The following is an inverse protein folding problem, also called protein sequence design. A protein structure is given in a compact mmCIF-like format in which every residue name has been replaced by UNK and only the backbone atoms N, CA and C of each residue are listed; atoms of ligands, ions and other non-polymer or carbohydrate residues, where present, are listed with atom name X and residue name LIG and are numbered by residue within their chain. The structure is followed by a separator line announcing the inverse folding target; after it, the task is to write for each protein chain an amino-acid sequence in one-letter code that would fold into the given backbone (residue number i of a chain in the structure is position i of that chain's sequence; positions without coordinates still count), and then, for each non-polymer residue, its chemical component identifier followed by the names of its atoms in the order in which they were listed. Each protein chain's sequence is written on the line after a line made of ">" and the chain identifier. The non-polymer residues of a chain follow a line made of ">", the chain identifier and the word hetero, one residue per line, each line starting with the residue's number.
data_IF_598966098064
#
_entry.id   IF_598966098064
#
_cell.length_a   1.000
_cell.length_b   1.000
_cell.length_c   1.000
_cell.angle_alpha   90.00
_cell.angle_beta   90.00
_cell.angle_gamma   90.00
#
_symmetry.space_group_name_H-M   'P 1'
#
loop_
_entity.id
_entity.type
_entity.pdbx_description
1 polymer ?
#
# COMPACT_ATOMS: atom_id res chain seq x y z
N UNK A 1 -51.99 28.27 20.30
CA UNK A 1 -51.70 26.86 19.42
C UNK A 1 -51.33 26.91 18.49
N UNK A 2 -50.32 26.59 18.40
CA UNK A 2 -49.42 25.91 17.20
C UNK A 2 -49.79 24.61 16.56
N UNK A 3 -50.80 24.16 16.05
CA UNK A 3 -50.41 22.83 15.47
C UNK A 3 -49.27 22.31 14.75
N UNK A 4 -48.78 21.46 15.86
CA UNK A 4 -48.03 20.55 14.91
C UNK A 4 -48.33 19.75 13.89
N UNK A 5 -48.27 19.84 12.96
CA UNK A 5 -48.55 19.50 11.61
C UNK A 5 -47.39 18.07 11.56
N UNK A 6 -47.97 16.75 12.20
CA UNK A 6 -47.41 15.59 11.80
C UNK A 6 -47.35 15.50 10.26
N UNK A 7 -46.40 15.42 9.65
CA UNK A 7 -45.85 15.85 8.37
C UNK A 7 -45.89 13.59 8.21
N UNK A 8 -47.23 12.87 8.22
CA UNK A 8 -46.96 11.66 7.77
C UNK A 8 -47.16 11.20 6.20
N UNK A 9 -46.11 10.09 5.74
CA UNK A 9 -46.08 9.80 4.35
C UNK A 9 -47.35 9.98 3.71
N UNK A 10 -48.33 10.02 4.47
CA UNK A 10 -49.82 9.64 3.94
C UNK A 10 -50.12 11.12 2.64
N UNK A 11 -49.19 12.58 3.34
CA UNK A 11 -49.75 13.72 3.24
C UNK A 11 -48.66 14.44 2.26
N UNK A 12 -47.75 13.32 1.58
CA UNK A 12 -46.79 14.28 0.04
C UNK A 12 -47.59 13.31 -0.72
N UNK A 13 -47.98 14.34 -2.17
CA UNK A 13 -48.05 13.98 -2.93
C UNK A 13 -46.79 13.09 -4.05
N UNK A 14 -47.87 12.02 -4.70
CA UNK A 14 -46.65 11.30 -5.24
C UNK A 14 -45.50 11.90 -5.61
N UNK A 15 -45.71 12.93 -6.59
CA UNK A 15 -44.85 13.54 -7.59
C UNK A 15 -43.92 14.46 -6.84
N UNK A 16 -44.07 14.88 -5.33
CA UNK A 16 -42.94 15.30 -4.78
C UNK A 16 -42.36 14.20 -4.18
N UNK A 17 -42.69 13.27 -4.00
CA UNK A 17 -42.49 12.25 -3.30
C UNK A 17 -40.86 11.25 -4.62
N UNK A 18 -41.78 11.25 -5.72
CA UNK A 18 -40.90 10.95 -6.76
C UNK A 18 -39.61 11.71 -7.00
N UNK A 19 -39.68 13.08 -6.91
CA UNK A 19 -39.11 14.55 -7.13
C UNK A 19 -37.36 14.21 -5.93
N UNK A 20 -37.92 13.79 -4.58
CA UNK A 20 -37.37 13.23 -3.38
C UNK A 20 -36.51 12.48 -3.37
N UNK A 21 -37.34 11.10 -4.09
CA UNK A 21 -36.57 9.72 -4.28
C UNK A 21 -35.44 10.32 -5.78
N UNK A 22 -35.46 11.26 -6.65
CA UNK A 22 -34.53 11.46 -7.80
C UNK A 22 -32.75 11.99 -6.93
N UNK A 23 -33.13 12.61 -5.86
CA UNK A 23 -31.80 13.00 -5.10
C UNK A 23 -31.04 12.12 -4.22
N UNK A 24 -31.76 11.06 -4.05
CA UNK A 24 -31.64 10.10 -3.60
C UNK A 24 -30.02 9.19 -3.67
N UNK A 25 -29.21 8.03 -3.21
CA UNK A 25 -28.88 7.30 -3.77
C UNK A 25 -29.09 5.91 -3.28
N UNK A 26 -28.61 5.11 -4.17
CA UNK A 26 -29.36 3.65 -4.06
C UNK A 26 -29.78 2.94 -2.75
N UNK A 27 -28.51 3.16 -2.07
CA UNK A 27 -28.54 2.81 -0.56
C UNK A 27 -29.34 3.75 0.54
N UNK A 28 -29.40 4.88 0.10
CA UNK A 28 -30.77 5.22 0.99
C UNK A 28 -31.97 5.25 0.47
N UNK A 29 -32.24 5.21 -0.74
CA UNK A 29 -33.13 4.68 -1.12
C UNK A 29 -33.71 2.91 -0.56
N UNK A 30 -33.09 2.25 -0.44
CA UNK A 30 -32.80 1.04 -0.17
C UNK A 30 -33.41 1.13 1.80
N UNK A 31 -32.52 1.92 1.96
CA UNK A 31 -32.87 2.69 3.72
C UNK A 31 -34.39 3.19 3.91
N UNK A 32 -34.68 3.43 3.18
CA UNK A 32 -35.95 4.38 3.18
C UNK A 32 -37.13 3.27 2.74
N UNK A 33 -36.73 2.68 1.99
CA UNK A 33 -37.65 1.04 2.38
C UNK A 33 -38.22 0.39 3.39
N UNK A 34 -37.34 0.82 4.74
CA UNK A 34 -37.73 0.05 5.66
C UNK A 34 -38.23 1.19 6.88
N UNK A 35 -38.74 2.50 6.43
CA UNK A 35 -39.00 3.71 7.25
C UNK A 35 -40.35 3.31 7.46
N UNK A 36 -41.40 2.85 6.18
CA UNK A 36 -42.29 2.24 6.89
C UNK A 36 -42.99 1.15 5.35
N UNK A 37 -44.44 0.80 5.50
CA UNK A 37 -44.94 -0.27 4.36
C UNK A 37 -45.21 0.84 3.39
N UNK A 38 -45.96 1.69 3.35
CA UNK A 38 -46.22 2.47 1.92
C UNK A 38 -45.11 2.72 0.98
N UNK A 39 -43.86 3.59 1.91
CA UNK A 39 -42.70 3.74 1.03
C UNK A 39 -42.29 2.78 0.42
N UNK A 40 -42.71 1.16 1.18
CA UNK A 40 -41.80 -0.26 0.57
C UNK A 40 -42.75 -0.24 -0.30
N UNK A 41 -44.12 -0.23 -0.05
CA UNK A 41 -44.96 -0.51 -1.42
C UNK A 41 -44.49 0.72 -2.59
N UNK A 42 -44.22 1.50 -2.15
CA UNK A 42 -44.08 2.08 -3.87
C UNK A 42 -43.10 2.24 -4.38
N UNK A 43 -41.26 1.68 -3.25
CA UNK A 43 -40.12 1.45 -4.10
C UNK A 43 -40.02 -0.09 -4.46
N UNK A 44 -40.80 -0.77 -4.14
CA UNK A 44 -40.96 -1.99 -3.98
C UNK A 44 -41.28 -3.02 -5.54
N UNK A 45 -41.93 -2.12 -6.01
CA UNK A 45 -42.96 -2.65 -7.64
C UNK A 45 -42.14 -2.73 -8.82
N UNK A 46 -41.95 -3.61 -9.04
CA UNK A 46 -41.53 -4.28 -10.27
C UNK A 46 -42.42 -3.75 -11.77
N UNK A 47 -42.90 -4.03 -11.72
CA UNK A 47 -44.29 -3.66 -12.80
C UNK A 47 -44.63 -1.93 -12.89
N UNK A 48 -44.56 -1.16 -11.71
CA UNK A 48 -44.31 0.46 -12.33
C UNK A 48 -43.31 1.22 -13.17
N UNK A 49 -43.90 1.51 -13.85
CA UNK A 49 -42.76 2.09 -14.75
C UNK A 49 -42.09 3.63 -13.44
N UNK A 50 -42.61 4.08 -12.95
CA UNK A 50 -42.42 5.33 -12.19
C UNK A 50 -41.62 5.03 -11.32
N UNK A 51 -41.40 3.76 -10.70
CA UNK A 51 -40.57 3.23 -10.03
C UNK A 51 -39.51 2.95 -10.47
N UNK A 52 -39.43 1.97 -11.76
CA UNK A 52 -38.53 1.57 -12.34
C UNK A 52 -37.44 3.15 -12.45
N UNK A 53 -38.05 4.27 -12.76
CA UNK A 53 -37.86 5.27 -13.11
C UNK A 53 -36.74 6.20 -12.42
N UNK A 54 -37.62 5.82 -10.71
CA UNK A 54 -36.75 6.44 -9.74
C UNK A 54 -35.61 5.93 -9.80
N UNK A 55 -35.42 4.61 -9.43
CA UNK A 55 -34.50 3.74 -9.24
C UNK A 55 -33.34 3.26 -10.36
N UNK A 56 -33.58 4.09 -11.68
CA UNK A 56 -32.57 4.13 -12.78
C UNK A 56 -32.01 5.70 -13.03
N UNK A 57 -32.63 6.31 -11.91
CA UNK A 57 -32.59 7.89 -12.84
C UNK A 57 -31.40 8.05 -11.09
N UNK A 58 -31.52 7.48 -9.84
CA UNK A 58 -30.75 7.13 -8.81
C UNK A 58 -29.26 6.47 -9.48
N UNK A 59 -29.36 5.36 -10.33
CA UNK A 59 -28.58 4.34 -10.71
C UNK A 59 -27.51 5.22 -11.19
N UNK A 60 -28.28 6.02 -12.76
CA UNK A 60 -27.40 6.75 -13.72
C UNK A 60 -26.37 7.60 -12.52
N UNK A 61 -27.11 8.67 -11.77
CA UNK A 61 -26.60 9.64 -11.00
C UNK A 61 -25.46 9.24 -10.13
N UNK A 62 -25.42 8.33 -9.37
CA UNK A 62 -25.05 7.63 -8.44
C UNK A 62 -24.23 6.40 -8.40
N UNK A 63 -24.32 5.82 -9.40
CA UNK A 63 -23.70 4.23 -9.44
C UNK A 63 -23.00 4.36 -11.17
N UNK A 64 -21.52 5.48 -10.77
CA UNK A 64 -20.97 5.63 -12.38
C UNK A 64 -20.33 4.13 -12.88
N UNK A 65 -20.30 2.78 -11.95
CA UNK A 65 -19.87 1.52 -12.19
C UNK A 65 -20.99 0.92 -12.88
N UNK A 66 -21.95 1.22 -12.78
CA UNK A 66 -23.58 0.39 -13.23
C UNK A 66 -24.09 1.61 -14.22
N UNK A 67 -23.72 1.87 -15.27
CA UNK A 67 -24.52 2.79 -16.12
C UNK A 67 -25.54 2.12 -17.09
N UNK A 68 -25.16 0.54 -18.12
CA UNK A 68 -26.22 -0.40 -18.94
C UNK A 68 -27.12 -0.67 -17.75
N UNK A 69 -27.94 -0.56 -19.06
CA UNK A 69 -29.43 -0.97 -18.70
C UNK A 69 -29.47 -2.41 -17.96
N UNK A 70 -30.35 -2.61 -16.65
CA UNK A 70 -31.02 -4.12 -16.61
C UNK A 70 -31.21 -5.15 -17.67
N UNK A 71 -30.96 -5.86 -17.71
CA UNK A 71 -31.34 -7.28 -17.93
C UNK A 71 -32.71 -7.18 -18.70
N UNK A 72 -33.03 -7.78 -19.79
CA UNK A 72 -34.31 -7.62 -20.66
C UNK A 72 -35.48 -8.36 -19.28
N UNK A 73 -35.19 -9.11 -18.54
CA UNK A 73 -35.90 -10.26 -17.80
C UNK A 73 -35.32 -9.57 -16.25
N UNK A 74 -34.71 -8.43 -15.86
CA UNK A 74 -34.75 -7.84 -14.64
C UNK A 74 -35.17 -6.69 -14.08
N UNK A 75 -35.87 -6.34 -12.97
CA UNK A 75 -35.95 -4.66 -12.66
C UNK A 75 -34.67 -4.25 -12.30
N UNK A 76 -35.28 -2.98 -12.34
CA UNK A 76 -34.09 -1.67 -11.51
C UNK A 76 -33.38 -1.94 -10.45
N UNK A 77 -34.22 -2.17 -9.39
CA UNK A 77 -34.10 -2.51 -8.03
C UNK A 77 -33.66 -3.93 -7.64
N UNK A 78 -33.96 -4.98 -8.45
CA UNK A 78 -33.15 -6.20 -8.56
C UNK A 78 -31.61 -6.02 -8.82
N UNK A 79 -31.70 -5.36 -9.90
CA UNK A 79 -30.49 -5.01 -11.22
C UNK A 79 -28.63 -4.02 -9.88
N UNK A 80 -29.98 -3.14 -9.31
CA UNK A 80 -29.10 -2.33 -8.72
C UNK A 80 -28.67 -3.23 -7.22
N UNK A 81 -29.32 -3.80 -6.44
CA UNK A 81 -28.76 -5.02 -5.18
C UNK A 81 -28.02 -5.62 -5.62
N UNK A 82 -27.75 -6.28 -7.22
CA UNK A 82 -26.92 -7.20 -8.15
C UNK A 82 -25.35 -6.77 -7.66
N UNK A 83 -25.24 -5.21 -8.13
CA UNK A 83 -24.44 -4.00 -8.34
C UNK A 83 -24.11 -3.69 -6.96
N UNK A 84 -24.60 -3.64 -5.85
CA UNK A 84 -24.14 -2.96 -4.83
C UNK A 84 -23.78 -4.07 -3.58
N UNK A 85 -22.12 -4.57 -4.12
CA UNK A 85 -21.38 -5.61 -3.39
C UNK A 85 -21.20 -5.19 -1.82
N UNK A 86 -21.69 -4.13 -1.41
CA UNK A 86 -22.01 -3.50 0.25
C UNK A 86 -22.75 -4.63 0.51
N UNK A 87 -23.79 -5.02 0.40
CA UNK A 87 -24.67 -5.63 0.80
C UNK A 87 -24.26 -7.36 1.10
N UNK A 88 -23.05 -7.95 0.67
CA UNK A 88 -22.37 -8.82 1.23
C UNK A 88 -22.96 -9.60 -0.11
N UNK A 89 -22.17 -11.05 0.24
CA UNK A 89 -22.67 -12.49 -0.84
C UNK A 89 -24.45 -12.74 -0.76
N UNK A 90 -24.93 -13.05 -1.99
CA UNK A 90 -26.26 -13.16 -1.93
C UNK A 90 -27.07 -14.73 -1.36
N UNK A 91 -25.79 -15.30 -1.49
CA UNK A 91 -26.10 -16.95 -0.77
C UNK A 91 -25.69 -16.84 1.14
N UNK A 92 -24.68 -15.85 1.50
CA UNK A 92 -24.64 -16.43 3.04
C UNK A 92 -24.67 -14.83 4.04
N UNK A 93 -24.95 -13.55 3.19
CA UNK A 93 -25.00 -12.48 3.71
C UNK A 93 -23.76 -11.61 4.14
N UNK A 94 -22.63 -12.25 4.15
CA UNK A 94 -21.23 -12.17 5.04
C UNK A 94 -21.14 -10.80 4.11
N UNK A 95 -20.87 -9.72 4.88
CA UNK A 95 -20.25 -8.31 4.04
C UNK A 95 -18.73 -7.98 4.53
N UNK A 96 -18.06 -9.32 5.00
CA UNK A 96 -16.45 -9.02 5.19
C UNK A 96 -15.46 -8.86 4.42
N UNK A 97 -15.44 -9.81 3.20
CA UNK A 97 -14.89 -9.34 1.71
C UNK A 97 -16.10 -9.19 0.96
N UNK A 98 -14.91 -8.65 -0.35
CA UNK A 98 -15.59 -7.98 -1.66
C UNK A 98 -16.21 -8.94 -2.35
N UNK A 99 -17.42 -8.91 -2.43
CA UNK A 99 -18.38 -9.86 -3.72
C UNK A 99 -17.93 -9.65 -4.71
N UNK A 100 -17.85 -10.71 -6.21
CA UNK A 100 -18.03 -10.18 -7.27
C UNK A 100 -18.99 -10.68 -7.46
N UNK A 101 -19.25 -9.94 -8.50
CA UNK A 101 -20.77 -9.73 -9.30
C UNK A 101 -20.18 -11.13 -10.56
N UNK A 102 -20.66 -11.91 -11.27
CA UNK A 102 -20.85 -12.72 -12.07
C UNK A 102 -21.70 -12.48 -13.08
N UNK A 103 -21.67 -11.32 -14.09
CA UNK A 103 -22.80 -10.89 -14.83
C UNK A 103 -23.34 -12.14 -15.81
N UNK A 104 -22.97 -12.85 -16.43
CA UNK A 104 -23.09 -14.08 -16.88
C UNK A 104 -23.84 -14.82 -15.85
N UNK A 105 -23.77 -15.07 -14.84
CA UNK A 105 -24.46 -16.42 -14.07
C UNK A 105 -25.67 -15.40 -13.22
N UNK A 106 -25.25 -13.86 -13.46
CA UNK A 106 -26.60 -12.62 -12.56
C UNK A 106 -25.81 -12.83 -11.02
N UNK A 107 -25.29 -13.50 -10.56
CA UNK A 107 -25.54 -13.43 -9.01
C UNK A 107 -24.10 -12.96 -8.28
N UNK A 108 -23.76 -12.49 -7.08
CA UNK A 108 -23.40 -11.69 -6.50
C UNK A 108 -22.48 -12.78 -5.57
N UNK A 109 -21.12 -13.58 -5.46
CA UNK A 109 -20.87 -14.92 -4.56
C UNK A 109 -18.92 -14.33 -4.57
N UNK A 110 -18.88 -15.09 -3.46
CA UNK A 110 -17.07 -14.89 -3.41
C UNK A 110 -16.61 -15.88 -3.96
N UNK A 111 -16.71 -17.23 -4.27
CA UNK A 111 -16.09 -18.13 -5.04
C UNK A 111 -16.71 -18.24 -6.09
N UNK A 112 -15.71 -18.63 -6.62
CA UNK A 112 -15.96 -18.98 -8.39
C UNK A 112 -16.87 -20.61 -8.56
N UNK A 113 -17.71 -20.33 -9.33
CA UNK A 113 -18.55 -22.09 -9.37
C UNK A 113 -17.79 -23.35 -9.39
N UNK A 114 -17.73 -23.55 -9.13
CA UNK A 114 -16.88 -25.36 -9.49
C UNK A 114 -17.58 -25.64 -10.88
N UNK A 115 -16.80 -25.96 -11.33
CA UNK A 115 -17.02 -26.45 -12.84
C UNK A 115 -17.48 -27.56 -12.87
N UNK A 116 -17.93 -28.12 -13.90
CA UNK A 116 -18.63 -29.42 -13.93
C UNK A 116 -18.91 -29.67 -15.74
N UNK A 117 -18.04 -30.91 -16.12
CA UNK A 117 -17.90 -31.69 -16.74
C UNK A 117 -19.72 -32.07 -17.39
N UNK A 118 -20.08 -32.28 -18.45
CA UNK A 118 -21.41 -32.45 -18.61
C UNK A 118 -21.58 -32.99 -20.12
N UNK A 119 -22.95 -33.79 -20.51
CA UNK A 119 -22.51 -34.40 -21.58
C UNK A 119 -23.00 -33.44 -22.38
N UNK A 120 -22.48 -33.48 -24.19
CA UNK A 120 -21.37 -32.70 -25.02
C UNK A 120 -22.80 -31.47 -25.57
N UNK A 121 -24.41 -31.57 -25.63
CA UNK A 121 -25.16 -31.09 -26.10
C UNK A 121 -25.54 -29.55 -25.11
N UNK A 122 -25.51 -30.18 -23.40
CA UNK A 122 -25.90 -28.98 -22.25
C UNK A 122 -24.97 -28.16 -22.54
N UNK A 123 -23.64 -27.89 -22.48
CA UNK A 123 -22.80 -27.07 -22.56
C UNK A 123 -23.11 -25.69 -23.64
N UNK A 124 -23.98 -26.29 -24.79
CA UNK A 124 -24.04 -25.28 -25.78
C UNK A 124 -25.41 -24.41 -25.44
N UNK A 125 -26.28 -24.53 -24.67
CA UNK A 125 -26.90 -24.14 -24.38
C UNK A 125 -27.73 -23.42 -23.16
N UNK A 126 -26.03 -23.01 -22.53
CA UNK A 126 -26.27 -22.08 -21.17
C UNK A 126 -24.95 -21.44 -21.52
N UNK A 127 -25.11 -19.85 -20.37
CA UNK A 127 -23.97 -19.02 -20.53
C UNK A 127 -23.03 -19.79 -19.56
N UNK A 128 -21.67 -18.91 -19.86
CA UNK A 128 -20.81 -19.86 -19.24
C UNK A 128 -19.49 -18.70 -18.83
N UNK A 129 -18.45 -19.01 -18.34
CA UNK A 129 -17.41 -18.60 -18.20
C UNK A 129 -16.21 -19.17 -18.71
N UNK A 130 -14.82 -18.78 -19.40
CA UNK A 130 -13.81 -19.45 -19.78
C UNK A 130 -13.46 -19.65 -18.02
N UNK A 131 -12.38 -20.55 -17.72
CA UNK A 131 -11.74 -20.68 -16.68
C UNK A 131 -10.29 -20.09 -17.26
N UNK A 132 -9.12 -19.59 -16.44
CA UNK A 132 -7.81 -19.33 -16.97
C UNK A 132 -7.38 -17.91 -18.15
N UNK A 133 -6.63 -18.15 -18.98
CA UNK A 133 -6.00 -17.11 -19.82
C UNK A 133 -6.91 -17.29 -20.91
N UNK A 134 -6.16 -16.61 -22.11
CA UNK A 134 -7.27 -16.68 -23.40
C UNK A 134 -6.88 -18.26 -23.83
N UNK A 135 -5.84 -19.00 -23.56
CA UNK A 135 -5.90 -20.40 -24.10
C UNK A 135 -6.11 -21.57 -23.62
N UNK A 136 -7.26 -21.00 -22.34
CA UNK A 136 -7.80 -22.25 -21.58
C UNK A 136 -9.20 -21.80 -22.53
N UNK A 137 -9.52 -23.09 -22.82
CA UNK A 137 -10.89 -23.20 -23.42
C UNK A 137 -12.22 -23.82 -22.56
N UNK A 138 -11.33 -24.10 -21.32
CA UNK A 138 -12.24 -24.97 -20.07
C UNK A 138 -13.79 -24.15 -20.13
N UNK A 139 -14.79 -24.58 -19.88
CA UNK A 139 -16.16 -23.65 -20.01
C UNK A 139 -16.18 -23.74 -18.73
N UNK A 140 -16.73 -22.76 -17.23
CA UNK A 140 -17.58 -22.99 -16.36
C UNK A 140 -18.61 -22.33 -16.28
N UNK A 141 -19.50 -23.24 -15.55
CA UNK A 141 -20.94 -23.15 -15.32
C UNK A 141 -21.60 -23.05 -14.28
N UNK A 142 -22.34 -22.06 -14.18
CA UNK A 142 -23.76 -22.04 -12.86
C UNK A 142 -24.14 -23.39 -12.82
N UNK A 143 -23.75 -24.25 -11.28
CA UNK A 143 -24.24 -25.33 -10.98
C UNK A 143 -25.68 -25.49 -11.23
N UNK A 144 -26.65 -24.59 -10.47
CA UNK A 144 -28.00 -24.72 -10.67
C UNK A 144 -28.71 -24.25 -12.12
N UNK A 145 -28.10 -23.75 -12.84
CA UNK A 145 -28.42 -23.64 -14.28
C UNK A 145 -28.77 -24.74 -15.51
N UNK A 146 -27.33 -25.10 -14.67
CA UNK A 146 -26.71 -27.03 -15.26
C UNK A 146 -27.72 -27.98 -14.77
N UNK A 147 -28.19 -28.18 -13.66
CA UNK A 147 -29.31 -29.07 -13.49
C UNK A 147 -30.21 -29.03 -13.24
N UNK A 148 -31.01 -27.69 -13.64
CA UNK A 148 -32.55 -27.24 -14.10
C UNK A 148 -32.51 -27.63 -15.61
N UNK A 149 -31.27 -27.40 -16.32
CA UNK A 149 -31.18 -27.57 -18.25
C UNK A 149 -31.57 -29.07 -18.10
N UNK A 150 -30.63 -30.17 -16.81
CA UNK A 150 -30.90 -31.22 -17.46
C UNK A 150 -32.43 -31.70 -16.75
N UNK A 151 -32.89 -31.38 -15.80
CA UNK A 151 -34.14 -32.10 -15.56
C UNK A 151 -35.27 -31.40 -16.57
N UNK A 152 -35.27 -30.33 -17.32
CA UNK A 152 -36.08 -29.87 -18.23
C UNK A 152 -35.65 -30.63 -19.31
N UNK A 153 -34.52 -31.28 -19.75
CA UNK A 153 -34.26 -32.12 -20.71
C UNK A 153 -34.35 -33.47 -20.54
N UNK A 154 -34.65 -34.14 -18.66
CA UNK A 154 -35.46 -35.29 -18.85
C UNK A 154 -36.93 -35.00 -19.24
N UNK A 155 -37.69 -33.90 -18.82
CA UNK A 155 -39.04 -33.77 -19.47
C UNK A 155 -39.24 -34.14 -20.60
N UNK A 156 -37.96 -33.36 -21.60
CA UNK A 156 -38.06 -33.47 -22.91
C UNK A 156 -38.07 -35.20 -23.84
N UNK A 157 -37.81 -36.16 -23.24
CA UNK A 157 -37.38 -36.94 -23.71
C UNK A 157 -38.50 -37.94 -24.05
N UNK A 158 -39.81 -37.26 -24.04
CA UNK A 158 -40.52 -37.87 -24.39
C UNK A 158 -41.66 -37.21 -25.60
N UNK A 159 -41.25 -36.20 -26.00
CA UNK A 159 -41.35 -34.86 -26.85
C UNK A 159 -41.15 -35.21 -28.16
N UNK A 160 -41.67 -34.70 -29.19
CA UNK A 160 -41.06 -34.77 -30.75
C UNK A 160 -39.85 -34.70 -30.93
N UNK A 161 -39.20 -34.81 -31.69
CA UNK A 161 -38.22 -34.48 -32.17
C UNK A 161 -37.91 -32.81 -32.82
N UNK A 162 -39.23 -32.70 -33.19
CA UNK A 162 -39.62 -31.09 -33.56
C UNK A 162 -39.29 -30.27 -32.42
N UNK A 163 -40.21 -30.57 -31.07
CA UNK A 163 -40.32 -29.87 -30.15
C UNK A 163 -38.55 -30.10 -29.22
N UNK A 164 -38.13 -30.97 -29.32
CA UNK A 164 -36.58 -30.78 -28.75
C UNK A 164 -35.69 -29.55 -29.59
N UNK A 165 -35.86 -29.80 -30.88
CA UNK A 165 -34.63 -28.91 -31.55
C UNK A 165 -35.59 -27.38 -31.41
N UNK A 166 -36.56 -27.13 -31.36
CA UNK A 166 -37.24 -25.99 -31.05
C UNK A 166 -37.13 -25.40 -30.04
N UNK A 167 -37.01 -26.29 -28.91
CA UNK A 167 -36.37 -26.19 -27.57
C UNK A 167 -35.17 -25.61 -27.55
N UNK A 168 -33.70 -26.68 -28.49
CA UNK A 168 -32.56 -25.95 -28.18
C UNK A 168 -32.48 -25.19 -28.75
N UNK A 169 -32.79 -24.44 -29.66
CA UNK A 169 -32.89 -23.20 -30.09
C UNK A 169 -33.18 -22.66 -29.70
N UNK A 170 -34.47 -22.49 -29.00
CA UNK A 170 -34.81 -21.29 -27.96
C UNK A 170 -33.74 -21.12 -26.91
N UNK A 171 -32.94 -21.97 -26.63
CA UNK A 171 -32.17 -21.84 -25.38
C UNK A 171 -30.62 -21.35 -25.64
N UNK A 172 -30.42 -21.59 -26.76
CA UNK A 172 -29.18 -21.31 -27.34
C UNK A 172 -29.25 -19.82 -27.95
N UNK A 173 -30.19 -19.77 -28.24
CA UNK A 173 -30.65 -18.23 -28.21
C UNK A 173 -30.39 -17.09 -27.24
N UNK A 174 -31.29 -17.61 -26.05
CA UNK A 174 -31.26 -16.98 -24.76
C UNK A 174 -29.86 -17.26 -24.45
N UNK A 175 -29.09 -17.91 -24.41
CA UNK A 175 -27.28 -18.17 -23.88
C UNK A 175 -26.59 -16.86 -24.46
N UNK A 176 -26.77 -17.38 -26.27
CA UNK A 176 -26.17 -16.25 -27.04
C UNK A 176 -26.22 -14.89 -26.68
N UNK A 177 -28.11 -14.23 -26.24
CA UNK A 177 -28.08 -13.12 -25.62
C UNK A 177 -27.67 -12.75 -24.47
N UNK A 178 -27.28 -14.10 -23.68
CA UNK A 178 -26.65 -13.23 -22.15
C UNK A 178 -25.74 -13.09 -22.04
N UNK A 179 -24.17 -13.78 -23.20
CA UNK A 179 -23.38 -13.83 -23.57
C UNK A 179 -22.86 -12.84 -24.20
N UNK A 180 -23.57 -12.49 -25.12
CA UNK A 180 -23.42 -10.64 -25.94
C UNK A 180 -23.43 -9.39 -25.23
N UNK A 181 -24.55 -9.61 -23.88
CA UNK A 181 -24.82 -8.67 -22.96
C UNK A 181 -23.50 -8.36 -21.87
N UNK A 182 -22.92 -9.75 -21.71
CA UNK A 182 -22.09 -9.71 -20.89
C UNK A 182 -20.55 -9.25 -21.27
N UNK A 183 -20.62 -9.33 -22.48
CA UNK A 183 -19.34 -9.12 -23.66
C UNK A 183 -19.29 -7.34 -23.64
N UNK A 184 -20.48 -7.01 -23.71
CA UNK A 184 -21.11 -5.40 -23.58
C UNK A 184 -20.18 -5.10 -22.18
N UNK A 185 -20.91 -5.68 -21.01
CA UNK A 185 -20.78 -5.58 -20.12
C UNK A 185 -19.12 -5.09 -19.53
N UNK A 186 -18.28 -6.48 -19.52
CA UNK A 186 -16.77 -6.29 -19.26
C UNK A 186 -16.37 -5.50 -19.80
N UNK A 187 -16.25 -5.30 -21.45
CA UNK A 187 -15.99 -3.76 -22.03
C UNK A 187 -16.36 -2.73 -21.65
N UNK A 188 -17.57 -2.37 -21.10
CA UNK A 188 -17.72 -1.14 -20.10
C UNK A 188 -17.18 -1.52 -18.93
N UNK A 189 -16.95 -2.40 -18.32
CA UNK A 189 -16.18 -2.72 -16.75
C UNK A 189 -14.58 -1.64 -17.22
N UNK A 190 -14.23 -2.35 -17.74
CA UNK A 190 -12.50 -2.69 -18.79
C UNK A 190 -12.41 -0.92 -19.29
N UNK A 191 -13.33 -0.70 -19.55
CA UNK A 191 -13.42 1.29 -20.01
C UNK A 191 -13.33 1.98 -18.56
N UNK A 192 -14.39 1.95 -18.10
CA UNK A 192 -14.68 2.76 -16.76
C UNK A 192 -13.02 2.37 -15.86
N UNK A 193 -12.36 0.95 -15.97
CA UNK A 193 -11.59 0.67 -14.94
C UNK A 193 -10.55 1.77 -15.84
N UNK A 194 -10.17 1.73 -16.95
CA UNK A 194 -9.64 2.36 -17.66
C UNK A 194 -9.32 4.11 -17.24
N UNK A 195 -10.40 4.34 -17.36
CA UNK A 195 -11.09 6.07 -17.03
C UNK A 195 -10.60 6.24 -15.73
N UNK A 196 -11.01 4.92 -14.30
CA UNK A 196 -11.07 5.43 -13.46
C UNK A 196 -9.22 5.38 -12.93
N UNK A 197 -8.52 4.73 -13.44
CA UNK A 197 -7.23 4.55 -13.21
C UNK A 197 -6.49 5.97 -13.86
N UNK A 198 -6.98 6.75 -14.81
CA UNK A 198 -6.13 8.01 -15.28
C UNK A 198 -6.91 8.87 -13.96
N UNK A 199 -7.98 8.76 -13.80
CA UNK A 199 -8.55 9.69 -12.83
C UNK A 199 -7.58 9.99 -11.48
N UNK A 200 -7.49 8.55 -11.06
CA UNK A 200 -6.63 8.13 -9.63
C UNK A 200 -5.40 8.51 -9.83
N UNK A 201 -4.69 8.52 -10.82
CA UNK A 201 -3.39 9.30 -11.65
C UNK A 201 -3.34 10.06 -11.32
N UNK A 202 -4.54 10.80 -12.08
CA UNK A 202 -4.12 12.50 -12.21
C UNK A 202 -4.07 13.05 -10.68
N UNK A 203 -5.32 12.65 -9.75
CA UNK A 203 -4.88 12.91 -8.25
C UNK A 203 -3.96 12.34 -7.60
N UNK A 204 -3.07 11.60 -7.82
CA UNK A 204 -2.12 10.89 -7.82
C UNK A 204 -0.78 12.25 -7.53
N UNK A 205 -0.67 12.93 -9.17
CA UNK A 205 -0.18 13.64 -9.70
C UNK A 205 -0.19 14.73 -8.90
N UNK A 206 -1.34 15.39 -8.73
CA UNK A 206 -1.61 16.48 -8.04
C UNK A 206 -1.35 16.94 -6.55
N UNK A 207 -1.27 15.30 -5.83
CA UNK A 207 -1.10 15.60 -4.38
C UNK A 207 0.67 15.61 -4.43
N UNK A 208 1.41 14.98 -5.32
CA UNK A 208 2.50 15.24 -5.62
C UNK A 208 3.36 16.49 -5.93
N UNK A 209 2.19 17.47 -6.99
CA UNK A 209 2.51 18.95 -6.96
C UNK A 209 2.21 19.12 -5.62
N UNK A 210 1.45 18.96 -5.10
CA UNK A 210 0.74 19.94 -3.97
C UNK A 210 2.18 19.86 -2.74
N UNK A 211 2.75 18.57 -2.72
CA UNK A 211 3.82 18.87 -2.22
C UNK A 211 5.21 19.16 -2.09
N UNK A 212 5.48 18.89 -3.89
CA UNK A 212 6.30 20.27 -4.26
C UNK A 212 6.29 21.43 -4.01
N UNK A 213 5.11 22.33 -4.02
CA UNK A 213 4.93 23.71 -4.06
C UNK A 213 4.94 23.71 -2.64
N UNK A 214 4.49 23.31 -1.72
CA UNK A 214 4.66 23.56 -0.44
C UNK A 214 5.53 24.17 0.13
N UNK A 215 5.77 25.58 0.10
CA UNK A 215 6.65 26.49 0.76
C UNK A 215 6.22 26.52 2.11
N UNK A 216 7.86 27.06 2.89
CA UNK A 216 7.26 27.48 3.99
C UNK A 216 7.62 29.20 4.58
N UNK A 217 7.65 29.38 5.31
CA UNK A 217 7.40 31.38 5.16
C UNK A 217 8.70 31.92 5.07
N UNK A 218 9.82 31.48 4.19
CA UNK A 218 11.23 32.16 3.57
C UNK A 218 11.19 31.67 2.36
N UNK A 219 9.99 31.04 1.89
CA UNK A 219 9.47 30.97 0.44
C UNK A 219 10.38 29.70 -0.28
N UNK A 220 10.86 29.01 0.77
CA UNK A 220 12.04 27.79 0.58
C UNK A 220 11.15 26.38 0.10
N UNK A 221 11.37 25.71 -0.61
CA UNK A 221 10.45 24.52 -0.86
C UNK A 221 9.98 24.01 0.58
N UNK A 222 9.46 22.97 0.64
CA UNK A 222 8.99 22.02 2.38
C UNK A 222 9.57 21.07 2.19
N UNK A 223 9.33 19.92 1.20
CA UNK A 223 9.35 18.56 0.67
C UNK A 223 10.65 18.82 -0.42
N UNK A 224 11.79 18.09 -0.88
CA UNK A 224 12.88 18.14 -1.36
C UNK A 224 12.31 16.71 -2.56
N UNK A 225 11.99 16.70 -3.63
CA UNK A 225 11.56 15.63 -4.72
C UNK A 225 11.88 14.61 -4.73
N UNK A 226 13.29 14.13 -4.89
CA UNK A 226 14.45 12.98 -4.32
C UNK A 226 13.73 12.49 -3.54
N UNK A 227 13.77 12.93 -1.94
CA UNK A 227 12.86 11.93 -1.46
C UNK A 227 11.41 11.80 -1.48
N UNK A 228 10.22 12.60 -1.93
CA UNK A 228 8.86 12.21 -2.15
C UNK A 228 9.12 10.93 -3.01
N UNK A 229 9.74 10.43 -3.65
CA UNK A 229 9.74 9.19 -4.63
C UNK A 229 10.12 7.95 -3.77
N UNK A 230 10.90 8.47 -2.50
CA UNK A 230 11.57 7.10 -1.59
C UNK A 230 10.53 6.74 -0.63
N UNK A 231 9.66 7.43 -0.40
CA UNK A 231 8.36 7.47 0.47
C UNK A 231 7.85 5.74 0.64
N UNK A 232 7.38 5.40 0.98
CA UNK A 232 6.64 4.10 1.14
C UNK A 232 5.35 4.34 0.45
N UNK A 233 4.64 4.98 0.80
CA UNK A 233 3.11 5.52 0.56
C UNK A 233 3.17 5.99 -0.40
N UNK A 234 4.17 6.77 -1.10
CA UNK A 234 4.26 7.03 -2.71
C UNK A 234 4.54 5.75 -3.82
N UNK A 235 5.32 4.75 -3.38
CA UNK A 235 6.04 3.50 -4.01
C UNK A 235 4.57 2.70 -4.24
N UNK A 236 4.05 2.32 -2.99
CA UNK A 236 2.87 1.57 -3.12
C UNK A 236 1.55 2.22 -3.79
N UNK A 237 1.40 3.37 -3.58
CA UNK A 237 0.58 4.12 -4.72
C UNK A 237 0.47 3.84 -5.93
N UNK A 238 1.75 3.93 -6.40
CA UNK A 238 2.58 4.01 -7.73
C UNK A 238 1.92 2.21 -8.27
N UNK A 239 2.38 1.57 -7.33
CA UNK A 239 2.36 0.19 -7.98
C UNK A 239 0.82 -0.20 -7.60
N UNK A 240 0.20 0.27 -6.52
CA UNK A 240 -1.24 0.40 -6.32
C UNK A 240 -2.00 0.60 -8.03
N UNK A 241 -1.37 1.63 -8.50
CA UNK A 241 -2.60 2.59 -9.66
C UNK A 241 -2.21 1.70 -11.34
N UNK A 242 -2.09 0.20 -11.16
CA UNK A 242 -2.07 -0.99 -11.77
C UNK A 242 -3.38 -0.89 -11.27
N UNK A 243 -4.12 -1.62 -10.14
CA UNK A 243 -5.65 -1.61 -10.11
C UNK A 243 -6.63 -0.45 -9.99
N UNK A 244 -7.47 -0.70 -10.13
CA UNK A 244 -8.72 0.62 -9.60
C UNK A 244 -8.35 0.77 -7.72
N UNK A 245 -8.18 2.19 -7.32
CA UNK A 245 -8.78 2.69 -6.26
C UNK A 245 -9.72 2.79 -5.75
N UNK A 246 -10.23 1.63 -5.29
CA UNK A 246 -11.68 1.56 -5.18
C UNK A 246 -12.64 2.18 -3.88
N UNK A 247 -11.27 2.59 -2.80
CA UNK A 247 -11.51 2.76 -1.46
C UNK A 247 -10.24 3.87 -0.85
N UNK A 248 -10.00 5.06 -1.45
CA UNK A 248 -9.56 5.92 -0.50
C UNK A 248 -9.41 6.97 -0.29
N UNK A 249 -9.57 7.96 0.30
CA UNK A 249 -9.55 9.22 0.84
C UNK A 249 -7.71 9.54 0.53
N UNK A 250 -7.88 10.55 -0.18
CA UNK A 250 -7.00 10.89 -0.75
C UNK A 250 -6.11 12.03 0.36
N UNK A 251 -6.73 12.73 0.81
CA UNK A 251 -6.25 13.65 2.31
C UNK A 251 -5.37 12.04 3.48
N UNK A 252 -6.18 11.03 3.52
CA UNK A 252 -4.84 10.19 4.32
C UNK A 252 -3.71 9.72 3.97
N UNK A 253 -3.71 9.84 2.55
CA UNK A 253 -2.46 9.64 1.98
C UNK A 253 -1.49 10.17 2.03
N UNK A 254 -1.83 11.70 1.70
CA UNK A 254 -1.05 12.67 1.76
C UNK A 254 -0.70 12.95 3.17
N UNK A 255 -1.59 12.65 4.31
CA UNK A 255 -0.64 12.85 5.36
C UNK A 255 0.12 11.87 6.04
N UNK A 256 -0.14 10.45 5.47
CA UNK A 256 0.81 9.99 5.55
C UNK A 256 2.12 9.84 4.79
N UNK A 257 2.53 10.67 3.68
CA UNK A 257 3.19 10.55 2.89
C UNK A 257 3.86 11.86 3.71
N UNK A 258 3.36 12.85 4.65
CA UNK A 258 4.42 14.51 5.02
C UNK A 258 4.57 13.10 6.33
N UNK A 259 3.99 12.49 7.03
CA UNK A 259 4.81 11.66 8.66
C UNK A 259 5.83 10.78 7.85
N UNK A 260 6.05 9.96 7.23
CA UNK A 260 6.69 9.51 6.33
C UNK A 260 7.93 9.90 5.91
N UNK A 261 7.99 11.33 5.39
CA UNK A 261 8.83 11.88 5.27
C UNK A 261 9.83 12.82 6.69
N UNK A 262 8.61 12.89 6.99
CA UNK A 262 9.60 13.65 8.54
C UNK A 262 10.56 12.73 9.53
N UNK A 263 10.35 11.14 9.33
CA UNK A 263 10.64 9.62 9.57
C UNK A 263 11.95 10.07 9.14
N UNK A 264 11.64 9.62 7.61
CA UNK A 264 12.85 9.72 6.83
C UNK A 264 14.25 10.78 6.63
N UNK A 265 13.68 11.72 6.81
CA UNK A 265 14.54 12.93 6.93
C UNK A 265 15.31 12.86 8.67
N UNK A 266 14.55 12.52 9.36
CA UNK A 266 15.57 11.94 10.86
C UNK A 266 16.17 10.81 10.71
N UNK A 267 16.09 10.21 10.27
CA UNK A 267 16.74 8.61 9.57
C UNK A 267 18.22 9.34 9.10
N UNK A 268 17.98 9.96 8.16
CA UNK A 268 19.03 10.55 7.16
C UNK A 268 20.32 11.41 8.09
N UNK A 269 19.68 12.31 8.75
CA UNK A 269 20.32 12.72 9.91
C UNK A 269 21.34 12.30 10.96
N UNK A 270 20.28 10.76 11.28
CA UNK A 270 21.19 9.91 12.40
C UNK A 270 22.00 9.41 11.62
N UNK A 271 21.83 8.68 10.24
CA UNK A 271 23.40 8.17 9.54
C UNK A 271 24.17 9.12 9.74
N UNK A 272 23.92 10.28 8.71
CA UNK A 272 25.31 11.19 8.90
C UNK A 272 26.08 11.91 10.48
N UNK A 273 25.25 11.37 11.30
CA UNK A 273 25.73 11.40 12.67
C UNK A 273 26.76 10.15 12.82
N UNK A 274 26.23 8.98 12.69
CA UNK A 274 26.76 7.88 12.91
C UNK A 274 28.18 7.57 11.72
N UNK A 275 28.17 8.18 10.22
CA UNK A 275 28.98 8.40 9.14
C UNK A 275 30.26 9.26 9.88
N UNK A 276 29.97 10.03 10.88
CA UNK A 276 30.94 11.30 11.04
C UNK A 276 31.52 10.74 12.46
N UNK A 277 30.85 10.32 13.21
CA UNK A 277 31.52 9.50 14.23
C UNK A 277 32.53 8.18 14.16
N UNK A 278 31.74 7.19 13.27
CA UNK A 278 32.70 6.29 12.43
C UNK A 278 34.08 6.76 11.96
N UNK A 279 34.11 8.19 10.79
CA UNK A 279 35.41 8.31 10.47
C UNK A 279 36.06 8.65 11.71
N UNK A 280 35.43 9.76 12.34
CA UNK A 280 36.70 9.92 13.79
C UNK A 280 37.44 9.19 14.45
N UNK A 281 36.41 7.68 14.31
CA UNK A 281 37.09 6.61 15.15
C UNK A 281 38.10 6.09 14.37
N UNK A 282 38.11 5.75 12.82
CA UNK A 282 38.71 5.32 12.29
C UNK A 282 40.48 5.91 12.43
N UNK A 283 39.81 7.16 12.49
CA UNK A 283 41.21 8.23 12.13
C UNK A 283 42.65 7.68 13.91
N UNK A 284 41.59 7.13 15.02
CA UNK A 284 42.33 6.83 16.20
C UNK A 284 43.14 5.42 15.83
N UNK A 285 44.59 6.04 16.00
CA UNK A 285 45.67 5.21 15.63
C UNK A 285 46.19 5.00 14.57
N UNK A 286 46.01 5.35 13.77
CA UNK A 286 46.61 5.73 12.65
C UNK A 286 47.75 7.20 12.25
N UNK A 287 48.72 6.78 12.01
CA UNK A 287 49.72 7.95 10.83
C UNK A 287 49.27 8.84 10.09
N UNK A 288 49.64 10.00 10.23
CA UNK A 288 49.33 11.10 9.17
C UNK A 288 49.20 10.69 7.25
N UNK A 289 50.18 9.36 7.29
CA UNK A 289 50.56 8.90 6.10
C UNK A 289 49.57 8.02 5.60
N UNK A 290 48.10 7.31 6.61
CA UNK A 290 47.15 6.35 6.70
C UNK A 290 45.93 6.92 7.01
N UNK A 291 45.75 8.19 6.73
CA UNK A 291 44.54 9.12 6.38
C UNK A 291 43.91 8.48 5.80
N UNK A 292 42.59 7.95 5.60
CA UNK A 292 41.45 7.05 4.95
C UNK A 292 41.04 8.20 3.94
N UNK A 293 40.95 7.60 1.97
CA UNK A 293 40.45 8.40 1.52
C UNK A 293 39.18 9.24 1.72
N UNK A 294 38.39 8.70 2.73
CA UNK A 294 37.18 9.30 2.96
C UNK A 294 37.29 10.93 4.27
N UNK A 295 38.62 10.44 4.85
CA UNK A 295 38.69 11.48 5.69
C UNK A 295 39.62 12.79 4.90
N UNK A 296 40.33 12.39 3.74
CA UNK A 296 40.70 13.22 2.59
C UNK A 296 39.47 14.32 2.43
N UNK A 297 38.48 13.29 1.79
CA UNK A 297 37.31 14.03 1.62
C UNK A 297 36.56 15.23 2.15
N UNK A 298 36.41 14.17 4.09
CA UNK A 298 35.97 15.06 4.91
C UNK A 298 36.57 17.05 5.12
N UNK A 299 38.03 16.07 4.70
CA UNK A 299 38.36 17.56 5.09
C UNK A 299 38.93 18.43 4.05
N UNK A 300 38.56 18.08 2.99
CA UNK A 300 38.63 19.08 1.67
C UNK A 300 37.31 19.60 1.28
N UNK A 301 36.23 18.85 1.74
CA UNK A 301 34.58 19.30 2.00
C UNK A 301 34.35 20.41 3.23
N UNK A 302 35.38 19.97 3.72
CA UNK A 302 35.07 21.29 5.30
C UNK A 302 35.58 22.58 5.03
N UNK A 303 36.95 22.68 4.60
CA UNK A 303 37.89 23.66 4.53
C UNK A 303 38.66 23.42 5.38
N UNK A 304 39.28 22.34 6.14
CA UNK A 304 39.73 21.88 7.05
C UNK A 304 41.18 21.47 6.70
N UNK A 305 42.39 21.69 7.54
CA UNK A 305 43.60 21.00 7.55
C UNK A 305 42.80 19.68 7.79
N UNK A 306 44.02 18.67 7.26
CA UNK A 306 44.03 17.12 8.14
C UNK A 306 44.37 16.98 9.81
N UNK A 307 45.20 18.12 10.20
CA UNK A 307 45.60 18.25 11.77
C UNK A 307 44.86 18.86 12.47
N UNK A 308 43.55 19.59 11.58
CA UNK A 308 42.24 19.95 12.55
C UNK A 308 41.10 19.02 12.68
N UNK A 309 41.12 17.77 11.87
CA UNK A 309 40.57 16.84 11.89
C UNK A 309 41.23 15.64 13.13
N UNK A 310 42.05 15.16 13.34
CA UNK A 310 43.14 15.15 14.43
C UNK A 310 42.69 15.37 15.77
N UNK A 311 42.30 16.95 15.74
CA UNK A 311 41.66 17.56 16.88
C UNK A 311 39.93 16.67 17.46
N UNK A 312 39.82 16.11 16.77
CA UNK A 312 38.21 15.52 16.85
C UNK A 312 38.06 14.07 17.01
N UNK A 313 39.31 13.50 17.08
CA UNK A 313 39.37 11.73 17.11
C UNK A 313 38.37 11.60 18.10
N UNK A 314 38.01 10.29 18.38
CA UNK A 314 37.36 9.64 18.74
C UNK A 314 37.74 8.70 19.11
N UNK A 315 38.22 7.69 20.80
CA UNK A 315 38.69 6.67 20.93
C UNK A 315 37.08 5.90 21.20
N UNK A 316 37.91 4.46 21.05
CA UNK A 316 36.86 3.33 21.16
C UNK A 316 36.42 3.25 22.41
N UNK A 317 37.10 3.50 23.46
CA UNK A 317 36.48 4.23 24.71
C UNK A 317 35.81 5.69 25.38
N UNK A 318 35.63 5.84 24.13
CA UNK A 318 34.79 7.09 24.39
C UNK A 318 32.98 6.72 24.50
N UNK A 319 32.51 7.66 25.78
CA UNK A 319 31.36 7.88 26.38
C UNK A 319 30.17 7.57 24.55
N UNK A 320 30.67 8.12 23.73
CA UNK A 320 29.89 8.45 22.82
C UNK A 320 29.42 7.50 22.09
N UNK A 321 30.38 6.36 22.17
CA UNK A 321 30.29 5.00 21.65
C UNK A 321 29.20 3.86 21.85
N UNK A 322 29.09 3.94 23.48
CA UNK A 322 28.31 3.57 24.45
C UNK A 322 26.67 4.09 24.35
N UNK A 323 26.84 5.31 24.39
CA UNK A 323 25.37 6.38 24.77
C UNK A 323 24.66 6.99 23.73
N UNK A 324 25.32 6.80 22.25
CA UNK A 324 24.94 7.51 21.33
C UNK A 324 23.12 7.70 21.19
N UNK A 325 22.93 6.77 21.52
CA UNK A 325 20.93 6.15 21.12
C UNK A 325 20.36 6.84 21.84
N UNK A 326 20.78 7.30 23.25
CA UNK A 326 20.23 8.04 24.40
C UNK A 326 20.68 9.11 24.18
N UNK A 327 21.27 10.40 23.63
CA UNK A 327 21.65 10.96 23.47
C UNK A 327 20.36 11.97 23.06
N UNK A 328 19.89 13.16 23.36
CA UNK A 328 18.56 13.73 23.37
C UNK A 328 19.31 14.78 21.59
N UNK A 329 20.26 14.45 21.47
CA UNK A 329 20.79 15.22 20.31
C UNK A 329 20.76 14.22 18.85
N UNK A 330 21.10 13.14 19.20
CA UNK A 330 20.54 12.21 18.61
C UNK A 330 19.27 11.50 18.36
N UNK A 331 18.14 11.49 19.46
CA UNK A 331 17.51 11.22 19.00
C UNK A 331 16.33 12.10 18.36
N UNK A 332 16.15 13.70 18.37
CA UNK A 332 15.76 14.59 17.98
C UNK A 332 16.80 15.44 17.58
N UNK A 333 17.74 15.61 15.93
CA UNK A 333 18.59 15.82 15.76
C UNK A 333 18.29 17.49 15.38
N UNK A 334 19.21 18.46 15.52
CA UNK A 334 18.86 19.40 15.72
C UNK A 334 19.10 19.96 14.19
N UNK A 335 18.49 21.47 13.58
CA UNK A 335 17.78 21.56 12.11
C UNK A 335 18.70 22.86 12.83
N UNK A 336 19.72 23.00 10.86
CA UNK A 336 20.64 24.19 11.13
C UNK A 336 19.41 25.09 10.31
N UNK A 337 19.79 26.23 11.16
CA UNK A 337 18.56 27.35 10.88
C UNK A 337 17.08 26.61 10.85
N UNK A 338 16.82 25.89 11.53
CA UNK A 338 15.22 25.52 11.30
C UNK A 338 14.88 24.64 9.88
N UNK A 339 15.89 24.34 9.13
CA UNK A 339 15.64 23.66 8.00
C UNK A 339 16.24 22.30 7.91
N UNK A 340 15.02 21.18 7.98
CA UNK A 340 15.32 20.00 7.62
C UNK A 340 16.22 19.44 6.77
N UNK A 341 16.86 20.52 5.72
CA UNK A 341 17.08 20.20 4.23
C UNK A 341 18.53 20.08 3.83
N UNK A 342 18.95 21.24 4.91
CA UNK A 342 20.32 21.34 4.49
C UNK A 342 21.21 20.19 5.39
N UNK A 343 21.76 19.22 4.87
CA UNK A 343 22.88 18.57 5.51
C UNK A 343 23.65 18.87 6.57
N UNK A 344 24.00 18.48 7.28
CA UNK A 344 24.96 19.33 8.09
C UNK A 344 26.33 19.44 7.17
N UNK A 345 26.77 20.84 7.34
CA UNK A 345 28.11 21.03 7.06
C UNK A 345 28.77 20.41 7.67
N UNK A 346 30.07 19.84 7.87
CA UNK A 346 30.85 19.03 8.44
C UNK A 346 31.51 20.01 9.52
N UNK A 347 31.49 21.86 9.30
CA UNK A 347 32.20 22.43 10.29
C UNK A 347 31.19 22.64 11.84
N UNK A 348 29.73 22.21 11.44
CA UNK A 348 28.83 22.13 12.19
C UNK A 348 28.41 20.85 13.34
N UNK A 349 28.41 19.72 11.98
CA UNK A 349 29.11 18.47 12.34
C UNK A 349 30.24 18.52 13.91
N UNK A 350 31.56 18.93 13.24
CA UNK A 350 32.57 18.65 14.44
C UNK A 350 32.82 19.82 15.60
N UNK A 351 32.35 21.28 14.90
CA UNK A 351 32.58 22.31 16.35
C UNK A 351 31.52 22.22 17.06
N UNK A 352 29.89 21.73 16.43
CA UNK A 352 28.70 21.96 17.60
C UNK A 352 28.32 21.15 18.21
N UNK A 353 27.57 19.83 16.63
CA UNK A 353 26.63 18.90 17.27
C UNK A 353 27.70 17.74 17.93
N UNK A 354 29.18 17.80 17.45
CA UNK A 354 29.58 16.27 17.71
C UNK A 354 30.13 16.87 19.40
N UNK A 355 30.48 17.71 20.13
CA UNK A 355 31.21 18.18 20.90
C UNK A 355 29.95 17.96 22.59
N UNK A 356 28.25 18.83 21.71
CA UNK A 356 27.39 18.43 22.53
C UNK A 356 27.00 16.76 22.65
N UNK A 357 27.21 15.98 22.14
CA UNK A 357 26.72 14.62 22.03
C UNK A 357 27.97 14.16 22.74
N UNK A 358 29.07 14.40 22.77
CA UNK A 358 29.83 13.97 24.17
C UNK A 358 29.58 14.87 26.01
N UNK A 359 28.99 15.87 25.63
CA UNK A 359 28.80 16.19 26.82
C UNK A 359 27.48 15.37 27.31
N UNK A 360 26.50 15.37 26.00
CA UNK A 360 25.68 14.51 26.54
C UNK A 360 25.57 13.37 26.92
N UNK A 361 26.52 12.34 26.10
CA UNK A 361 27.14 10.98 26.26
C UNK A 361 27.61 10.81 28.05
N UNK A 362 28.29 11.82 28.25
CA UNK A 362 29.40 11.70 29.15
C UNK A 362 28.40 12.18 30.20
N UNK A 363 27.36 12.93 30.14
CA UNK A 363 26.10 12.96 31.65
C UNK A 363 25.27 11.26 31.67
N UNK A 364 25.24 10.81 30.36
CA UNK A 364 24.55 10.12 30.71
C UNK A 364 25.35 8.87 31.19
N UNK A 365 26.86 8.49 31.13
CA UNK A 365 27.51 7.21 31.51
C UNK A 365 27.97 7.54 32.99
N UNK A 366 27.35 8.78 33.47
CA UNK A 366 27.86 8.99 35.13
C UNK A 366 26.05 8.58 36.05
N UNK A 367 24.75 8.35 34.82
CA UNK A 367 23.89 7.79 35.46
C UNK A 367 23.48 6.21 35.55
N UNK A 368 23.19 5.74 36.25
CA UNK A 368 23.01 4.11 36.78
C UNK A 368 21.89 3.92 36.26
N UNK A 369 21.93 3.33 34.48
CA UNK A 369 20.32 3.29 34.00
C UNK A 369 20.91 1.59 33.33
N UNK A 370 20.13 1.19 32.85
CA UNK A 370 19.63 -0.03 32.08
C UNK A 370 20.64 -0.83 31.07
N UNK A 371 21.45 -1.87 31.42
CA UNK A 371 22.50 -1.89 30.03
C UNK A 371 22.20 -1.54 28.86
N UNK A 372 22.82 -0.66 28.69
CA UNK A 372 22.85 -0.41 27.63
C UNK A 372 23.54 -1.33 26.33
N UNK A 373 22.80 -1.23 25.04
CA UNK A 373 22.56 -1.99 24.03
C UNK A 373 23.95 -2.15 23.00
N UNK A 374 24.67 -2.40 23.33
CA UNK A 374 26.30 -2.33 22.45
C UNK A 374 27.22 -1.38 22.26
N UNK A 375 28.33 -1.31 21.71
CA UNK A 375 29.46 -0.10 20.86
C UNK A 375 28.83 -0.39 19.49
N UNK A 376 28.82 1.20 19.14
CA UNK A 376 28.92 0.91 17.48
C UNK A 376 29.27 0.73 16.45
N UNK A 377 30.77 -0.03 17.29
CA UNK A 377 31.72 -1.09 16.88
C UNK A 377 31.22 -2.31 16.56
N UNK A 378 30.31 -2.78 17.39
CA UNK A 378 29.93 -4.10 17.05
C UNK A 378 28.86 -4.06 15.93
N UNK A 379 28.45 -5.07 15.66
CA UNK A 379 27.32 -5.53 14.30
C UNK A 379 26.38 -5.01 15.14
N UNK A 380 25.81 -5.63 16.16
CA UNK A 380 24.37 -5.80 16.63
C UNK A 380 24.22 -4.46 17.25
N UNK A 381 25.21 -3.31 17.84
CA UNK A 381 25.24 -2.18 18.11
C UNK A 381 24.91 -1.14 16.94
N UNK A 382 25.59 -1.76 15.45
CA UNK A 382 25.49 -0.41 14.61
C UNK A 382 24.06 -1.00 13.61
N UNK A 383 23.38 -2.61 13.90
CA UNK A 383 22.30 -3.12 13.74
C UNK A 383 21.25 -1.82 14.80
N UNK A 384 21.71 -2.03 15.65
CA UNK A 384 20.10 -1.29 16.45
C UNK A 384 20.92 0.10 16.41
N UNK A 385 21.74 0.63 15.91
CA UNK A 385 22.01 2.18 15.85
C UNK A 385 21.51 2.66 14.09
N UNK A 386 20.65 1.86 13.52
CA UNK A 386 20.29 1.99 12.32
C UNK A 386 21.30 2.15 11.06
N UNK A 387 22.50 1.65 11.29
CA UNK A 387 24.04 2.02 10.84
C UNK A 387 23.85 0.93 9.33
N UNK A 388 22.75 -0.02 9.31
CA UNK A 388 23.40 -1.22 8.36
C UNK A 388 23.08 -0.52 7.07
N UNK A 389 22.97 0.56 6.57
CA UNK A 389 22.95 0.62 5.44
C UNK A 389 23.98 1.79 5.28
N UNK A 390 25.44 2.18 5.81
CA UNK A 390 26.11 2.84 6.16
C UNK A 390 27.29 2.20 4.97
N UNK A 391 27.37 2.97 4.35
CA UNK A 391 28.49 2.74 3.31
C UNK A 391 29.93 1.89 3.82
N UNK A 392 30.31 2.70 5.44
CA UNK A 392 31.50 2.27 5.65
C UNK A 392 31.37 0.73 6.20
N UNK A 393 30.12 0.11 6.83
CA UNK A 393 29.52 -0.81 7.38
C UNK A 393 29.67 -1.93 5.95
N UNK A 394 28.96 -1.30 4.84
CA UNK A 394 28.99 -2.10 3.61
C UNK A 394 30.88 -2.51 2.68
N UNK A 395 31.44 -1.61 3.16
CA UNK A 395 33.01 -1.40 2.68
C UNK A 395 33.61 -2.78 3.63
N UNK A 396 33.32 -3.00 5.19
CA UNK A 396 33.63 -4.07 5.80
C UNK A 396 33.36 -5.08 5.28
N UNK A 397 32.38 -5.08 5.37
CA UNK A 397 31.03 -6.03 4.49
C UNK A 397 32.19 -6.54 2.96
N UNK A 398 32.10 -6.18 2.51
CA UNK A 398 32.65 -6.21 0.81
C UNK A 398 33.89 -7.12 1.51
N UNK A 399 35.17 -6.00 2.01
CA UNK A 399 36.65 -6.39 2.32
C UNK A 399 36.77 -7.96 3.29
N UNK A 400 35.18 -7.97 4.41
CA UNK A 400 35.53 -9.36 4.88
C UNK A 400 35.15 -10.55 3.87
N UNK A 401 33.81 -10.32 3.17
CA UNK A 401 33.98 -11.70 2.21
C UNK A 401 35.00 -11.68 1.15
N UNK A 402 35.59 -10.83 0.57
CA UNK A 402 36.63 -11.38 0.07
C UNK A 402 37.91 -11.66 0.65
N UNK A 403 38.12 -11.40 1.86
CA UNK A 403 39.41 -11.96 2.46
C UNK A 403 38.61 -13.35 3.21
N UNK A 404 37.92 -13.67 3.18
CA UNK A 404 37.38 -15.07 3.88
C UNK A 404 37.53 -15.78 2.24
N UNK A 405 37.89 -15.75 1.46
CA UNK A 405 37.90 -16.04 0.11
C UNK A 405 39.39 -16.20 -0.04
N UNK A 406 40.63 -15.60 0.75
CA UNK A 406 41.55 -15.34 0.27
C UNK A 406 42.78 -15.75 0.45
N UNK A 407 42.52 -15.74 2.22
CA UNK A 407 43.51 -16.77 3.39
C UNK A 407 43.08 -16.56 5.02
N UNK A 408 42.59 -17.53 5.57
CA UNK A 408 42.61 -17.14 6.71
C UNK A 408 43.23 -16.78 7.69
N UNK A 409 44.94 -16.67 7.62
CA UNK A 409 45.79 -16.23 8.74
C UNK A 409 46.02 -14.60 8.45
N UNK A 410 45.91 -13.71 7.39
CA UNK A 410 46.64 -12.13 7.08
C UNK A 410 44.25 -11.86 7.51
N UNK A 411 43.95 -12.59 7.40
CA UNK A 411 42.25 -11.53 8.39
C UNK A 411 42.13 -11.24 10.14
N UNK A 412 43.52 -12.22 10.41
CA UNK A 412 44.04 -11.79 11.71
C UNK A 412 44.08 -10.18 12.17
N UNK A 413 45.26 -10.36 11.12
CA UNK A 413 46.29 -9.19 10.83
C UNK A 413 45.48 -7.61 10.89
N UNK A 414 44.73 -7.98 9.45
CA UNK A 414 43.63 -6.53 9.35
C UNK A 414 42.60 -6.83 10.31
N UNK A 415 41.90 -7.87 10.92
CA UNK A 415 40.85 -7.49 11.91
C UNK A 415 41.45 -6.73 13.41
N UNK A 416 42.51 -7.20 13.56
CA UNK A 416 43.59 -5.77 14.55
C UNK A 416 43.86 -4.76 14.02
N UNK A 417 43.91 -4.72 12.83
CA UNK A 417 44.09 -3.02 12.28
C UNK A 417 42.72 -2.11 12.24
N UNK A 418 41.76 -3.00 11.66
CA UNK A 418 40.20 -2.40 12.26
C UNK A 418 39.59 -2.24 13.43
N UNK A 419 40.11 -3.36 13.87
CA UNK A 419 39.32 -3.17 15.22
C UNK A 419 40.52 -3.44 16.41
N UNK A 420 41.30 -3.02 17.30
CA UNK A 420 42.35 -3.51 17.73
C UNK A 420 41.55 -4.06 19.15
N UNK A 421 41.42 -5.38 19.52
CA UNK A 421 41.16 -5.68 20.76
C UNK A 421 42.35 -6.50 21.52
N UNK A 422 41.99 -5.87 22.74
CA UNK A 422 43.07 -6.46 23.84
C UNK A 422 43.96 -7.96 24.03
N UNK A 423 42.51 -8.77 23.06
CA UNK A 423 42.49 -10.20 23.15
C UNK A 423 43.39 -11.17 22.36
N UNK A 424 43.62 -12.28 22.41
CA UNK A 424 44.55 -13.44 21.74
C UNK A 424 43.76 -13.23 20.38
N UNK A 425 44.88 -13.22 19.59
CA UNK A 425 44.54 -14.02 18.28
C UNK A 425 42.72 -14.64 17.89
N UNK A 426 42.85 -15.75 18.78
CA UNK A 426 42.07 -16.91 18.74
C UNK A 426 40.84 -16.21 19.20
N UNK A 427 40.79 -15.38 20.09
CA UNK A 427 39.39 -14.98 20.76
C UNK A 427 38.93 -13.85 19.76
N UNK A 428 39.50 -12.81 18.82
CA UNK A 428 39.38 -12.30 17.93
C UNK A 428 38.75 -13.05 16.74
N UNK A 429 39.44 -13.91 16.83
CA UNK A 429 38.58 -14.85 15.54
C UNK A 429 37.08 -15.90 15.87
N UNK A 430 37.02 -15.58 16.79
CA UNK A 430 35.95 -16.24 17.26
C UNK A 430 34.85 -14.62 17.41
N UNK A 431 35.10 -13.87 17.96
CA UNK A 431 34.40 -13.07 17.35
C UNK A 431 33.96 -12.58 16.43
N UNK A 432 34.62 -12.74 15.44
CA UNK A 432 34.56 -12.52 14.32
C UNK A 432 33.69 -13.67 13.22
N UNK A 433 33.84 -14.85 13.77
CA UNK A 433 33.19 -15.66 13.57
C UNK A 433 31.61 -15.85 13.69
N UNK A 434 31.19 -15.08 15.09
CA UNK A 434 29.55 -14.56 15.33
C UNK A 434 29.07 -13.26 15.04
N UNK A 435 30.26 -12.36 14.31
CA UNK A 435 30.05 -11.30 13.50
C UNK A 435 29.32 -11.90 12.60
N UNK A 436 29.71 -12.69 11.58
CA UNK A 436 29.69 -13.05 10.19
C UNK A 436 28.18 -14.20 9.97
N UNK A 437 28.34 -14.93 11.29
CA UNK A 437 26.96 -15.92 11.04
C UNK A 437 25.50 -15.00 11.38
N UNK A 438 25.85 -13.32 12.16
CA UNK A 438 24.85 -12.45 12.52
C UNK A 438 24.28 -11.94 11.24
N UNK A 439 24.85 -11.62 10.17
CA UNK A 439 24.64 -10.77 9.32
C UNK A 439 24.33 -11.54 7.57
N UNK A 440 24.55 -12.19 7.77
CA UNK A 440 24.25 -13.65 6.65
C UNK A 440 22.92 -13.93 6.84
#
# INVERSE_FOLDING_TARGET
>A
MSQIIKLTPASVPVDIFIEICSYLNPTDLISLMGVCNQIRNWLSSTTSSSTQDIWRTSRLKFLPDLQLPPFSDMDELSYIKLGLIENGCQFCGRKKDPCKVFWVFRVSHRDLPSGAIFPVDVPNCLPYMKKGSEYDFSRMYWRQDVNSTCEELKALYNSTPEEQAEWFKKKRESAYKIMEDWRKRISDERHWLLCRRREDKKQFEKIIHELKEEQRDDGSPKYVDRWIWELRSCGDAFQLSREPFINKNWIKLKNAMIDEYEELMKQQRQQQICQCILSLLSAYGMDLSTITLHQRILASTAGLTELEILKHRISVSDSIIECLRWCPSYQNPPFINNDPRNPWNINFLLNDLIPQLHLEAEELSKKPGPIRSGLITTVMGAINQGCSKCEIFRFVKVLVEEMVSVNRERVVDCVQMIFPFDGSASESFQHFRHWHATWS
#
